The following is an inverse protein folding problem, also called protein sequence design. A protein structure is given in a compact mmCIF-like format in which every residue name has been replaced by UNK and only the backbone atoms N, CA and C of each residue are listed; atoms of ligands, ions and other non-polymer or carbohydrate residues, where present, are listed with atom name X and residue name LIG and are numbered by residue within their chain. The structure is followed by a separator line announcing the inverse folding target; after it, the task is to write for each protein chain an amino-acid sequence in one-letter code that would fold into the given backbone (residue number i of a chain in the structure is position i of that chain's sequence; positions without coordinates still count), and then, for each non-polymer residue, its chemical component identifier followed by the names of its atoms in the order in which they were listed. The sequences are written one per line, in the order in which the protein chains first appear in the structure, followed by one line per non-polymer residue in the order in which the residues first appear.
data_IF_546323178292
#
_entry.id   IF_546323178292
#
_cell.length_a   1.000
_cell.length_b   1.000
_cell.length_c   1.000
_cell.angle_alpha   90.00
_cell.angle_beta   90.00
_cell.angle_gamma   90.00
#
_symmetry.space_group_name_H-M   'P 1'
#
loop_
_entity.id
_entity.type
_entity.pdbx_description
1 polymer ?
#
# COMPACT_ATOMS: atom_id res chain seq x y z
N UNK A 1 -19.82 -20.11 22.81
CA UNK A 1 -19.14 -19.68 21.86
C UNK A 1 -17.60 -20.05 22.03
N UNK A 2 -17.00 -20.78 21.06
CA UNK A 2 -15.99 -21.07 21.33
C UNK A 2 -14.77 -20.03 21.79
N UNK A 3 -14.49 -20.03 23.00
CA UNK A 3 -12.80 -19.26 23.55
C UNK A 3 -12.12 -19.84 23.65
N UNK A 4 -10.84 -18.88 23.08
CA UNK A 4 -9.80 -19.56 23.28
C UNK A 4 -9.09 -20.02 24.99
N UNK A 5 -8.55 -21.05 25.14
CA UNK A 5 -8.12 -21.59 26.08
C UNK A 5 -7.17 -21.14 26.66
N UNK A 6 -6.04 -20.09 25.10
CA UNK A 6 -4.66 -20.27 25.98
C UNK A 6 -4.32 -19.33 25.04
N UNK A 7 -3.53 -18.67 25.16
CA UNK A 7 -3.02 -16.86 24.35
C UNK A 7 -2.00 -18.00 23.26
N UNK A 8 -2.21 -17.52 21.83
CA UNK A 8 -1.23 -17.50 21.30
C UNK A 8 0.40 -17.40 21.24
N UNK A 9 1.45 -18.04 20.83
CA UNK A 9 2.47 -17.48 21.32
C UNK A 9 3.23 -16.07 20.42
N UNK A 10 4.40 -15.59 20.66
CA UNK A 10 5.01 -14.59 19.78
C UNK A 10 4.98 -15.57 18.17
N UNK A 11 5.89 -16.17 18.62
CA UNK A 11 6.23 -17.13 17.18
C UNK A 11 4.95 -17.54 16.50
N UNK A 12 4.01 -17.53 16.34
CA UNK A 12 2.90 -18.21 15.94
C UNK A 12 1.41 -17.19 15.77
N UNK A 13 2.29 -16.04 15.65
CA UNK A 13 1.61 -14.49 15.55
C UNK A 13 1.88 -14.50 14.07
N UNK A 14 0.36 -14.16 13.43
CA UNK A 14 0.11 -13.97 11.82
C UNK A 14 0.37 -12.29 11.43
N UNK A 15 0.90 -11.33 12.57
CA UNK A 15 1.48 -10.17 12.06
C UNK A 15 2.11 -10.29 10.98
N UNK A 16 2.98 -11.31 10.05
CA UNK A 16 4.08 -11.02 9.18
C UNK A 16 3.07 -11.22 8.02
N UNK A 17 1.75 -11.89 7.87
CA UNK A 17 1.10 -11.95 6.61
C UNK A 17 0.49 -10.58 6.53
N UNK A 18 0.20 -9.88 6.98
CA UNK A 18 -0.21 -8.19 7.31
C UNK A 18 0.77 -7.08 6.69
N UNK A 19 2.14 -7.64 7.27
CA UNK A 19 3.05 -6.89 6.39
C UNK A 19 3.36 -6.94 4.87
N UNK A 20 3.28 -8.58 4.81
CA UNK A 20 3.60 -9.20 3.40
C UNK A 20 2.32 -8.61 2.24
N UNK A 21 1.18 -8.10 2.96
CA UNK A 21 0.06 -7.86 2.15
C UNK A 21 0.67 -5.74 2.20
N UNK A 22 1.20 -5.22 3.10
CA UNK A 22 1.48 -3.44 2.55
C UNK A 22 2.59 -3.86 1.56
N UNK A 23 3.86 -4.37 1.90
CA UNK A 23 4.55 -4.43 1.35
C UNK A 23 4.48 -4.83 -0.48
N UNK A 24 3.57 -5.79 -0.63
CA UNK A 24 2.89 -5.91 -2.19
C UNK A 24 2.16 -4.81 -2.57
N UNK A 25 1.27 -3.94 -2.03
CA UNK A 25 0.95 -2.75 -2.13
C UNK A 25 1.52 -1.96 -2.38
N UNK A 26 2.79 -1.59 -1.73
CA UNK A 26 3.67 -0.53 -1.34
C UNK A 26 4.74 -0.74 -2.71
N UNK A 27 5.02 -1.83 -3.79
CA UNK A 27 5.76 -1.89 -4.91
C UNK A 27 4.64 -1.76 -6.03
N UNK A 28 3.55 -1.85 -6.07
CA UNK A 28 2.98 -1.60 -6.97
C UNK A 28 2.62 -0.07 -6.96
N UNK A 29 2.53 0.66 -5.73
CA UNK A 29 2.33 2.15 -5.55
C UNK A 29 3.69 2.91 -6.08
N UNK A 30 4.73 2.20 -5.67
CA UNK A 30 6.08 2.85 -6.38
C UNK A 30 6.03 2.71 -7.60
N UNK A 31 6.15 1.81 -8.38
CA UNK A 31 5.75 1.62 -10.22
C UNK A 31 5.00 1.98 -10.56
N UNK A 32 3.88 2.54 -10.06
CA UNK A 32 2.53 3.29 -10.77
C UNK A 32 2.92 4.50 -10.57
N UNK A 33 3.44 5.70 -9.27
CA UNK A 33 4.03 6.57 -8.93
C UNK A 33 5.27 6.93 -9.68
N UNK A 34 6.53 6.01 -10.39
CA UNK A 34 7.44 6.42 -10.95
C UNK A 34 6.86 6.39 -12.62
N UNK A 35 5.82 5.77 -12.97
CA UNK A 35 5.22 5.94 -14.43
C UNK A 35 4.42 7.33 -14.40
N UNK A 36 3.96 7.60 -13.44
CA UNK A 36 3.03 9.09 -13.30
C UNK A 36 4.00 10.20 -13.69
N UNK A 37 5.42 10.28 -13.18
CA UNK A 37 6.21 11.07 -13.01
C UNK A 37 6.70 11.39 -14.43
N UNK A 38 6.98 10.42 -15.01
CA UNK A 38 7.31 9.51 -16.49
C UNK A 38 6.67 10.62 -17.37
N UNK A 39 5.37 10.96 -16.84
CA UNK A 39 4.73 10.89 -18.13
C UNK A 39 4.27 9.85 -19.49
N UNK A 40 4.88 8.69 -18.86
CA UNK A 40 3.85 7.51 -19.50
C UNK A 40 3.25 6.73 -19.18
N UNK A 41 2.30 7.36 -18.46
CA UNK A 41 1.07 6.83 -17.59
C UNK A 41 0.06 6.61 -18.66
N UNK A 42 -0.01 5.72 -19.50
CA UNK A 42 -1.03 5.49 -20.33
C UNK A 42 -2.85 5.20 -20.36
N UNK A 43 -2.85 4.63 -18.70
CA UNK A 43 -4.43 4.46 -18.00
C UNK A 43 -4.47 5.02 -17.40
N UNK A 44 -3.84 6.10 -16.51
CA UNK A 44 -4.30 6.59 -15.50
C UNK A 44 -3.73 8.01 -15.11
N UNK A 45 -4.80 8.94 -15.40
CA UNK A 45 -5.03 10.35 -15.57
C UNK A 45 -5.07 10.83 -13.79
N UNK A 46 -3.84 11.85 -13.80
CA UNK A 46 -3.52 12.13 -12.58
C UNK A 46 -3.83 13.81 -13.22
N UNK A 47 -4.43 14.19 -12.70
CA UNK A 47 -4.84 15.95 -12.66
C UNK A 47 -3.92 16.14 -11.69
N UNK A 48 -3.05 17.39 -12.77
CA UNK A 48 -1.76 18.42 -12.06
C UNK A 48 -2.27 19.48 -11.78
N UNK A 49 -3.58 19.91 -11.85
CA UNK A 49 -4.25 21.49 -11.86
C UNK A 49 -4.17 21.53 -10.10
N UNK A 50 -3.70 21.11 -9.25
CA UNK A 50 -3.70 21.92 -7.99
C UNK A 50 -2.42 22.83 -7.82
N UNK A 51 -1.74 22.66 -8.87
CA UNK A 51 -0.34 23.56 -8.50
C UNK A 51 -1.21 25.15 -8.09
N UNK A 52 -2.64 25.59 -8.45
CA UNK A 52 -3.13 26.86 -7.95
C UNK A 52 -3.16 27.08 -6.87
N UNK A 53 -3.06 26.40 -5.90
CA UNK A 53 -3.51 26.33 -4.42
C UNK A 53 -2.18 27.13 -3.35
N UNK A 54 -1.41 27.85 -4.53
CA UNK A 54 0.05 28.41 -3.32
C UNK A 54 0.47 28.91 -3.95
N UNK A 55 -0.34 30.28 -4.93
CA UNK A 55 -0.37 31.73 -5.29
C UNK A 55 -1.07 32.80 -4.21
#
# INVERSE_FOLDING_TARGET
MAVPKKKTSKSKSRKSHWHRKAASVSQKSFSLAMSILSRNSASFVYNKSIDDFDS
#
